data_IF_353718990620
#
_entry.id   IF_353718990620
#
_cell.length_a   1.000
_cell.length_b   1.000
_cell.length_c   1.000
_cell.angle_alpha   90.00
_cell.angle_beta   90.00
_cell.angle_gamma   90.00
#
_symmetry.space_group_name_H-M   'P 1'
#
loop_
_entity.id
_entity.type
_entity.pdbx_description
1 polymer ?
#
# COMPACT_ATOMS: atom_id res chain seq x y z
N UNK A 1 15.33 5.93 -8.68
CA UNK A 1 14.98 4.48 -9.47
C UNK A 1 13.77 4.76 -8.49
N UNK A 2 12.46 4.74 -9.06
CA UNK A 2 11.37 4.57 -8.69
C UNK A 2 10.51 3.17 -8.01
N UNK A 3 9.80 3.03 -7.10
CA UNK A 3 9.16 1.41 -7.09
C UNK A 3 7.76 2.03 -6.35
N UNK A 4 6.80 1.39 -6.91
CA UNK A 4 5.50 0.77 -6.55
C UNK A 4 5.75 0.66 -5.08
N UNK A 5 5.60 -0.30 -4.15
CA UNK A 5 6.21 -0.15 -2.77
C UNK A 5 4.65 -1.00 -2.15
N UNK A 6 3.43 -0.31 -2.43
CA UNK A 6 2.56 -0.57 -2.24
C UNK A 6 1.29 -0.91 -3.99
N UNK A 7 1.07 -2.03 -3.98
CA UNK A 7 0.37 -1.53 -5.14
C UNK A 7 -1.21 -2.48 -4.54
N UNK A 8 -2.37 -1.49 -4.36
CA UNK A 8 -4.12 -1.79 -4.83
C UNK A 8 -4.21 -2.03 -3.23
N UNK A 9 -3.47 -1.74 -2.25
CA UNK A 9 -4.05 -1.94 -1.31
C UNK A 9 -5.17 -1.38 -0.40
N UNK A 10 -6.02 -0.64 -1.46
CA UNK A 10 -7.18 -0.11 -0.61
C UNK A 10 -8.18 -1.26 -1.03
N UNK A 11 -7.71 -2.54 -2.25
CA UNK A 11 -8.98 -3.46 -2.74
C UNK A 11 -8.24 -4.99 -2.70
N UNK A 12 -7.31 -5.06 -1.71
CA UNK A 12 -6.44 -5.88 -1.68
C UNK A 12 -7.33 -7.66 -1.33
N UNK A 13 -8.50 -7.31 -1.08
CA UNK A 13 -9.26 -8.65 -0.32
C UNK A 13 -10.32 -8.94 -1.59
N UNK A 14 -10.39 -8.74 -2.71
CA UNK A 14 -11.31 -9.02 -4.02
C UNK A 14 -11.89 -10.65 -4.22
N UNK A 15 -13.01 -11.11 -4.10
CA UNK A 15 -13.29 -12.21 -4.00
C UNK A 15 -12.50 -13.75 -4.78
N UNK A 16 -11.88 -12.57 -6.32
CA UNK A 16 -11.15 -13.93 -6.75
C UNK A 16 -9.15 -14.26 -6.05
N UNK A 17 -9.17 -12.58 -5.35
CA UNK A 17 -8.01 -12.89 -4.54
C UNK A 17 -7.81 -13.87 -3.43
N UNK A 18 -8.98 -13.64 -2.86
CA UNK A 18 -8.92 -14.86 -1.35
C UNK A 18 -9.51 -16.10 -2.15
N UNK A 19 -10.03 -16.36 -2.76
CA UNK A 19 -10.28 -17.75 -3.41
C UNK A 19 -9.42 -18.23 -3.93
N UNK A 20 -8.62 -17.44 -4.81
CA UNK A 20 -7.81 -18.67 -5.92
C UNK A 20 -6.54 -17.72 -6.12
N UNK A 21 -6.57 -16.20 -6.38
CA UNK A 21 -5.34 -15.62 -7.26
C UNK A 21 -4.30 -15.65 -6.05
N UNK A 22 -4.17 -15.33 -5.12
CA UNK A 22 -3.63 -14.61 -3.98
C UNK A 22 -4.14 -15.11 -2.73
N UNK A 23 -4.80 -15.99 -2.23
CA UNK A 23 -5.32 -16.34 -0.77
C UNK A 23 -4.11 -16.32 0.21
N UNK A 24 -3.02 -16.34 -0.18
CA UNK A 24 -2.04 -16.29 1.11
C UNK A 24 -1.81 -14.81 1.23
N UNK A 25 -1.56 -14.21 0.72
CA UNK A 25 -1.02 -12.97 0.42
C UNK A 25 -2.35 -11.84 0.99
N UNK A 26 -3.52 -12.23 0.59
CA UNK A 26 -4.85 -11.66 1.08
C UNK A 26 -4.85 -11.91 2.53
N UNK A 27 -4.68 -13.20 3.21
CA UNK A 27 -4.92 -13.82 4.40
C UNK A 27 -3.92 -13.21 5.51
N UNK A 28 -2.76 -12.85 4.59
CA UNK A 28 -1.51 -11.93 5.45
C UNK A 28 -2.30 -10.21 6.06
N UNK A 29 -2.32 -9.83 4.84
CA UNK A 29 -2.57 -8.91 4.97
C UNK A 29 -4.33 -8.41 5.54
N UNK A 30 -4.79 -9.38 5.63
CA UNK A 30 -6.33 -9.33 6.70
C UNK A 30 -5.74 -9.63 8.06
N UNK A 31 -4.75 -10.81 8.48
CA UNK A 31 -4.36 -10.90 9.55
C UNK A 31 -3.19 -9.62 10.26
N UNK A 32 -2.07 -9.10 9.73
CA UNK A 32 -1.70 -7.82 9.79
C UNK A 32 -2.29 -6.53 9.71
N UNK A 33 -3.25 -6.28 9.15
CA UNK A 33 -4.26 -5.10 8.74
C UNK A 33 -3.93 -4.16 7.79
N UNK A 34 -4.33 -3.99 6.69
CA UNK A 34 -4.36 -3.72 5.60
C UNK A 34 -3.25 -2.22 6.02
N UNK A 35 -3.57 -0.89 6.28
CA UNK A 35 -2.69 0.34 6.86
C UNK A 35 -1.74 -0.89 7.63
N UNK A 36 -0.97 -1.23 8.38
CA UNK A 36 -0.36 -1.76 9.50
C UNK A 36 0.52 -2.51 8.12
N UNK A 37 0.41 -3.67 7.59
CA UNK A 37 0.91 -3.80 6.71
C UNK A 37 1.46 -3.06 4.90
N UNK A 38 0.93 -2.02 4.85
CA UNK A 38 1.39 -1.30 3.99
C UNK A 38 2.33 -0.25 4.43
N UNK A 39 2.14 0.18 5.95
CA UNK A 39 3.50 0.88 6.07
C UNK A 39 4.43 0.10 7.07
N UNK A 40 4.20 -1.19 7.09
CA UNK A 40 4.95 -1.92 7.14
C UNK A 40 6.04 -2.12 6.24
N UNK A 41 5.44 -1.98 4.98
CA UNK A 41 6.41 -2.32 3.26
C UNK A 41 7.01 -0.80 3.19
N UNK A 42 6.35 -0.26 3.41
CA UNK A 42 7.33 1.56 2.94
C UNK A 42 8.37 1.80 4.13
N UNK A 43 8.53 1.32 5.22
CA UNK A 43 9.29 1.65 6.41
C UNK A 43 10.91 0.56 5.79
N UNK A 44 10.23 -0.28 5.21
CA UNK A 44 11.53 -1.58 4.80
C UNK A 44 11.76 -0.96 3.32
N UNK A 45 11.13 -0.62 2.78
CA UNK A 45 11.87 -0.08 1.45
C UNK A 45 12.26 1.28 1.73
N UNK A 46 12.26 2.10 2.48
CA UNK A 46 12.93 3.03 2.59
C UNK A 46 13.87 2.90 3.31
N UNK A 47 13.89 1.93 4.34
CA UNK A 47 15.36 1.02 4.96
C UNK A 47 16.26 0.40 3.80
N UNK A 48 15.79 -0.04 2.34
CA UNK A 48 16.58 -0.86 1.86
C UNK A 48 17.09 0.26 0.42
N UNK A 49 16.29 1.37 0.25
CA UNK A 49 16.91 2.76 -0.82
C UNK A 49 16.19 4.18 0.13
N UNK A 50 17.15 4.19 0.69
CA UNK A 50 17.10 5.81 1.68
C UNK A 50 16.66 6.81 0.49
N UNK A 51 17.39 6.81 -0.56
CA UNK A 51 17.56 7.95 -1.82
C UNK A 51 16.27 7.97 -3.13
N UNK A 52 15.13 6.53 -3.00
CA UNK A 52 14.25 6.21 -3.92
C UNK A 52 12.96 6.66 -3.82
N UNK A 53 12.53 7.04 -4.78
CA UNK A 53 11.31 7.43 -4.77
C UNK A 53 10.32 6.33 -4.71
N UNK A 54 9.21 6.61 -3.34
CA UNK A 54 8.39 5.69 -3.11
C UNK A 54 7.56 5.89 -3.22
N UNK A 55 6.52 5.41 -4.19
CA UNK A 55 5.06 5.35 -4.42
C UNK A 55 4.11 4.56 -3.93
N UNK A 56 2.73 5.38 -3.56
CA UNK A 56 1.71 4.21 -3.40
C UNK A 56 0.59 4.20 -4.63
N UNK A 57 0.27 3.19 -5.29
CA UNK A 57 -0.15 2.43 -6.53
C UNK A 57 -1.39 2.59 -6.35
N UNK A 58 -2.53 2.98 -6.96
CA UNK A 58 -3.62 2.38 -7.04
C UNK A 58 -4.92 2.63 -7.84
N UNK A 59 -6.04 1.56 -8.15
CA UNK A 59 -7.14 2.16 -9.49
C UNK A 59 -7.91 2.69 -9.06
N UNK A 60 -8.45 2.84 -7.33
CA UNK A 60 -8.95 3.48 -6.71
C UNK A 60 -8.70 4.80 -6.94
N UNK A 61 -9.75 5.74 -6.89
CA UNK A 61 -9.42 7.20 -6.83
C UNK A 61 -11.05 7.82 -5.68
N UNK A 62 -11.36 6.68 -5.29
CA UNK A 62 -12.58 7.28 -4.26
C UNK A 62 -12.50 7.52 -2.53
N UNK A 63 -13.08 7.67 -1.45
CA UNK A 63 -12.97 7.86 -0.63
C UNK A 63 -11.95 7.06 0.25
N UNK A 64 -12.43 5.77 -0.37
CA UNK A 64 -11.66 4.43 0.37
C UNK A 64 -9.82 4.40 0.19
N UNK A 65 -10.15 4.96 -0.82
CA UNK A 65 -7.91 5.17 -0.95
C UNK A 65 -7.56 6.59 -0.75
N UNK A 66 -8.29 7.12 -0.50
CA UNK A 66 -8.25 8.59 0.78
C UNK A 66 -7.67 7.92 2.01
N UNK A 67 -8.82 6.95 2.63
CA UNK A 67 -8.39 6.75 3.57
C UNK A 67 -7.32 6.09 4.28
N UNK A 68 -6.60 5.21 2.88
CA UNK A 68 -5.64 4.47 3.19
C UNK A 68 -4.16 5.30 3.36
N UNK A 69 -4.33 6.36 1.80
CA UNK A 69 -3.11 7.79 1.83
C UNK A 69 -3.37 8.44 3.52
N UNK A 70 -4.21 8.76 4.07
CA UNK A 70 -4.16 9.79 5.33
C UNK A 70 -3.36 8.83 6.49
N UNK A 71 -3.77 7.60 5.93
CA UNK A 71 -3.06 6.46 7.46
C UNK A 71 -1.38 5.88 7.19
N UNK A 72 -1.03 6.50 6.09
CA UNK A 72 0.05 5.80 5.70
C UNK A 72 1.15 6.96 5.89
N UNK A 73 1.20 7.38 7.22
CA UNK A 73 2.03 8.08 7.82
C UNK A 73 3.21 7.83 9.00
N UNK A 74 3.65 7.98 9.24
CA UNK A 74 4.85 7.60 10.23
C UNK A 74 3.92 8.04 11.64
N UNK A 75 4.99 7.99 13.03
CA UNK A 75 4.73 8.24 13.89
C UNK A 75 4.64 9.65 14.20
N UNK A 76 5.05 10.32 13.70
CA UNK A 76 4.96 11.48 13.86
C UNK A 76 3.82 12.68 12.97
N UNK A 77 3.08 11.78 12.11
CA UNK A 77 2.28 12.00 11.10
C UNK A 77 2.89 12.25 9.51
N UNK A 78 4.17 12.02 9.38
CA UNK A 78 5.00 12.35 8.20
C UNK A 78 4.41 10.93 7.17
N UNK A 79 4.17 11.32 6.29
CA UNK A 79 4.26 10.95 4.97
C UNK A 79 5.05 9.88 4.65
N UNK A 80 4.53 8.42 4.28
CA UNK A 80 6.24 7.29 4.30
C UNK A 80 6.27 6.83 2.43
N UNK A 81 5.20 7.77 1.71
CA UNK A 81 5.28 8.08 0.01
C UNK A 81 6.43 9.25 -0.26
N UNK A 82 6.39 9.16 -1.07
CA UNK A 82 6.29 10.25 -1.86
C UNK A 82 5.88 10.99 -3.11
N UNK A 83 5.21 9.85 -3.21
CA UNK A 83 3.78 10.40 -4.62
C UNK A 83 2.92 9.06 -4.65
N UNK A 84 1.91 9.42 -5.30
CA UNK A 84 0.67 8.23 -5.54
C UNK A 84 0.93 8.28 -7.11
N UNK A 85 0.72 7.10 -7.46
CA UNK A 85 0.57 6.57 -8.37
C UNK A 85 -0.79 6.33 -8.77
N UNK A 86 -1.63 6.51 -9.99
CA UNK A 86 -2.83 6.52 -10.31
C UNK A 86 -3.04 5.53 -11.58
N UNK A 87 -3.19 4.21 -11.58
CA UNK A 87 -3.37 3.42 -12.59
C UNK A 87 -3.98 3.70 -13.89
N UNK A 88 -5.27 4.58 -13.92
CA UNK A 88 -6.46 5.22 -15.04
C UNK A 88 -6.46 4.25 -15.65
N UNK A 89 -6.49 3.01 -15.63
CA UNK A 89 -7.39 1.91 -16.26
C UNK A 89 -8.97 2.65 -16.47
#
# INVERSE_FOLDING_TARGET
YDWDVGNEATHFDRPDFVSRRAPKHSAMWKKIGRVEFTRACFERARQAGPGATLLINDYRTDPDYEKVIEQLVDGQGKRLYDGLGIQSH
#
